data_IF_992985047311
#
_entry.id   IF_992985047311
#
_cell.length_a   1.000
_cell.length_b   1.000
_cell.length_c   1.000
_cell.angle_alpha   90.00
_cell.angle_beta   90.00
_cell.angle_gamma   90.00
#
_symmetry.space_group_name_H-M   'P 1'
#
loop_
_entity.id
_entity.type
_entity.pdbx_description
1 polymer ?
#
# COMPACT_ATOMS: atom_id res chain seq x y z
N UNK A 1 17.35 24.29 -1.87
CA UNK A 1 16.71 23.62 -0.67
C UNK A 1 16.38 22.19 -1.92
N UNK A 2 17.24 21.16 -1.49
CA UNK A 2 17.04 20.17 -1.94
C UNK A 2 16.06 18.89 -1.04
N UNK A 3 14.73 18.72 -0.95
CA UNK A 3 14.35 17.98 -0.27
C UNK A 3 14.56 16.69 -0.92
N UNK A 4 14.89 16.00 0.12
CA UNK A 4 14.95 14.40 -0.61
C UNK A 4 14.71 13.89 0.72
N UNK A 5 13.15 13.46 -0.23
CA UNK A 5 12.63 12.50 0.77
C UNK A 5 12.15 11.28 -0.36
N UNK A 6 13.04 10.26 -0.19
CA UNK A 6 13.12 8.89 -0.90
C UNK A 6 12.21 8.36 0.36
N UNK A 7 10.73 7.95 -0.35
CA UNK A 7 9.75 7.13 0.37
C UNK A 7 10.09 6.09 -0.19
N UNK A 8 10.89 4.85 0.33
CA UNK A 8 10.70 3.54 0.07
C UNK A 8 9.94 2.78 0.05
N UNK A 9 8.93 2.24 -1.48
CA UNK A 9 7.98 1.87 -1.33
C UNK A 9 8.04 0.38 -0.66
N UNK A 10 9.62 -0.05 -0.13
CA UNK A 10 9.70 -1.76 0.39
C UNK A 10 8.75 -1.29 1.79
N UNK A 11 7.98 -0.09 2.38
CA UNK A 11 7.10 -0.60 3.05
C UNK A 11 6.04 0.23 2.89
N UNK A 12 5.08 0.81 1.83
CA UNK A 12 3.53 1.23 1.84
C UNK A 12 2.95 0.04 1.15
N UNK A 13 3.32 -0.87 0.18
CA UNK A 13 2.48 -1.82 -0.43
C UNK A 13 2.17 -3.02 0.41
N UNK A 14 3.16 -3.41 1.45
CA UNK A 14 3.38 -4.39 2.03
C UNK A 14 1.74 -4.77 3.44
N UNK A 15 1.09 -2.81 3.32
CA UNK A 15 -0.44 -3.18 4.25
C UNK A 15 -1.59 -3.30 3.96
N UNK A 16 -1.46 -3.61 2.60
CA UNK A 16 -2.84 -4.19 1.73
C UNK A 16 -3.35 -5.57 2.13
N UNK A 17 -2.13 -6.70 2.29
CA UNK A 17 -2.01 -7.85 2.12
C UNK A 17 -2.57 -8.71 3.47
N UNK A 18 -2.12 -7.83 5.01
CA UNK A 18 -2.25 -8.35 5.93
C UNK A 18 -2.70 -8.07 7.31
N UNK A 19 -4.16 -7.56 7.42
CA UNK A 19 -4.21 -7.74 8.46
C UNK A 19 -5.80 -8.82 9.06
N UNK A 20 -5.85 -9.39 9.09
CA UNK A 20 -6.27 -10.45 10.09
C UNK A 20 -5.49 -11.69 10.20
N UNK A 21 -4.89 -10.97 11.41
CA UNK A 21 -4.61 -11.57 12.80
C UNK A 21 -5.76 -10.67 14.16
N UNK A 22 -6.69 -11.17 14.74
CA UNK A 22 -7.06 -10.63 16.05
C UNK A 22 -6.35 -11.62 17.05
N UNK A 23 -6.38 -10.51 18.29
CA UNK A 23 -6.21 -11.32 19.45
C UNK A 23 -4.64 -11.82 19.89
N UNK A 24 -3.95 -11.13 21.01
CA UNK A 24 -4.39 -10.84 22.64
C UNK A 24 -3.45 -9.84 22.97
N UNK A 25 -3.82 -9.08 24.13
CA UNK A 25 -2.96 -8.15 24.55
C UNK A 25 -2.01 -8.93 26.08
N UNK A 26 -0.82 -8.92 26.01
CA UNK A 26 -0.66 -8.43 27.10
C UNK A 26 1.04 -7.76 26.75
N UNK A 27 1.21 -6.53 27.91
CA UNK A 27 2.78 -5.89 27.62
C UNK A 27 3.09 -6.80 28.75
N UNK A 28 4.86 -6.27 28.25
CA UNK A 28 6.35 -6.80 29.22
C UNK A 28 7.18 -6.80 28.56
N UNK A 29 7.35 -5.67 28.89
CA UNK A 29 9.67 -5.19 29.05
C UNK A 29 10.77 -6.01 28.10
N UNK A 30 11.59 -4.58 28.06
CA UNK A 30 12.70 -4.58 27.51
C UNK A 30 13.32 -5.63 28.16
N UNK A 31 14.34 -6.39 27.92
CA UNK A 31 15.81 -7.00 28.57
C UNK A 31 16.91 -7.09 27.45
N UNK A 32 18.13 -6.03 27.61
CA UNK A 32 19.26 -5.92 26.47
C UNK A 32 19.97 -7.61 26.93
N UNK A 33 20.54 -8.50 26.54
CA UNK A 33 21.62 -8.79 26.59
C UNK A 33 21.94 -9.09 25.43
N UNK A 34 23.63 -8.20 25.69
CA UNK A 34 24.71 -8.29 25.58
C UNK A 34 25.73 -9.31 24.84
N UNK A 35 26.31 -9.54 23.77
CA UNK A 35 27.73 -10.29 23.66
C UNK A 35 28.35 -9.77 22.73
N UNK A 36 29.81 -10.08 22.17
CA UNK A 36 30.59 -9.14 22.31
C UNK A 36 31.31 -8.61 20.64
N UNK A 37 31.82 -7.29 20.60
CA UNK A 37 32.82 -7.05 19.84
C UNK A 37 33.42 -8.20 18.91
N UNK A 38 33.62 -7.58 17.50
CA UNK A 38 34.36 -8.07 16.43
C UNK A 38 34.92 -6.81 15.38
N UNK A 39 35.71 -6.28 15.31
CA UNK A 39 35.98 -5.30 14.42
C UNK A 39 37.47 -5.45 13.97
N UNK A 40 38.15 -5.46 12.72
CA UNK A 40 37.38 -5.17 11.13
C UNK A 40 38.34 -5.24 10.56
N UNK A 41 37.69 -5.30 8.94
CA UNK A 41 38.68 -5.60 8.25
C UNK A 41 37.68 -4.65 6.94
N UNK A 42 37.88 -3.84 6.15
CA UNK A 42 37.63 -3.27 4.79
C UNK A 42 38.04 -4.19 3.62
N UNK A 43 36.23 -4.27 3.07
CA UNK A 43 36.47 -4.58 1.55
C UNK A 43 35.12 -4.09 0.92
N UNK A 44 35.91 -2.87 -0.08
CA UNK A 44 34.98 -1.99 -0.40
C UNK A 44 33.41 -3.36 -0.95
N UNK A 45 31.75 -2.80 -0.62
CA UNK A 45 31.09 -3.54 -1.43
C UNK A 45 31.19 -2.51 -2.54
N UNK A 46 30.43 -2.95 -3.53
CA UNK A 46 30.34 -2.03 -5.09
C UNK A 46 28.86 -1.26 -4.17
N UNK A 47 29.12 -0.15 -3.78
CA UNK A 47 27.98 1.22 -4.34
C UNK A 47 27.23 0.78 -5.27
N UNK A 48 26.66 -0.42 -5.44
CA UNK A 48 25.16 -0.74 -6.69
C UNK A 48 24.48 0.81 -6.88
N UNK A 49 25.25 1.34 -7.72
CA UNK A 49 25.27 2.83 -7.90
C UNK A 49 23.46 3.04 -8.13
N UNK A 50 22.92 3.79 -7.21
CA UNK A 50 21.47 3.52 -7.14
C UNK A 50 21.50 5.35 -8.36
N UNK A 51 21.39 4.79 -9.41
CA UNK A 51 20.95 5.31 -10.95
C UNK A 51 19.78 6.38 -10.67
N UNK A 52 19.76 7.52 -9.87
CA UNK A 52 18.61 8.65 -9.99
C UNK A 52 18.31 8.77 -11.71
N UNK A 53 17.19 8.42 -11.87
CA UNK A 53 16.11 9.24 -12.77
C UNK A 53 15.84 8.66 -14.07
N UNK A 54 14.83 8.12 -14.25
CA UNK A 54 14.09 8.52 -15.51
C UNK A 54 13.93 7.28 -16.77
N UNK A 55 13.16 6.14 -15.97
CA UNK A 55 12.78 5.46 -16.49
C UNK A 55 11.89 5.16 -17.41
N UNK A 56 11.41 5.60 -18.68
CA UNK A 56 10.16 6.08 -19.14
C UNK A 56 9.00 4.76 -18.64
N UNK A 57 8.52 5.12 -17.76
CA UNK A 57 6.97 4.21 -16.94
C UNK A 57 6.82 3.45 -18.34
N UNK A 58 6.38 2.11 -18.14
CA UNK A 58 6.05 1.20 -18.84
C UNK A 58 4.55 1.64 -19.46
N UNK A 59 4.26 0.88 -20.03
CA UNK A 59 2.65 0.90 -20.10
C UNK A 59 1.97 -0.17 -19.28
N UNK A 60 2.25 -0.63 -18.49
CA UNK A 60 2.29 -1.47 -17.09
C UNK A 60 2.06 -0.86 -16.17
N UNK A 61 3.05 -0.12 -15.62
CA UNK A 61 3.40 0.82 -14.17
C UNK A 61 2.15 2.00 -14.31
N UNK A 62 2.16 2.51 -15.74
CA UNK A 62 1.18 3.72 -15.65
C UNK A 62 -0.15 2.97 -15.49
N UNK A 63 -0.24 1.96 -16.36
CA UNK A 63 -1.64 1.38 -15.78
C UNK A 63 -2.03 1.13 -14.55
N UNK A 64 -1.23 0.28 -13.91
CA UNK A 64 -1.20 -0.40 -12.42
C UNK A 64 -1.00 1.14 -11.68
N UNK A 65 -0.64 2.20 -11.45
CA UNK A 65 -0.78 3.21 -10.51
C UNK A 65 -2.71 3.94 -11.01
N UNK A 66 -3.05 3.50 -12.13
CA UNK A 66 -4.30 4.05 -12.23
C UNK A 66 -4.96 3.14 -11.66
N UNK A 67 -5.07 1.56 -11.83
CA UNK A 67 -5.93 1.10 -11.66
C UNK A 67 -5.74 0.88 -9.52
N UNK A 68 -4.38 1.03 -9.27
CA UNK A 68 -4.24 1.02 -8.05
C UNK A 68 -4.87 2.24 -7.28
N UNK A 69 -4.69 3.75 -7.92
CA UNK A 69 -5.61 4.71 -7.42
C UNK A 69 -7.04 4.67 -7.39
N UNK A 70 -7.66 4.17 -8.12
CA UNK A 70 -9.08 3.42 -8.61
C UNK A 70 -9.92 2.77 -7.20
N UNK A 71 -8.65 1.74 -6.92
CA UNK A 71 -9.42 0.65 -6.01
C UNK A 71 -9.19 1.52 -4.62
N UNK A 72 -8.06 2.02 -4.33
CA UNK A 72 -7.61 2.32 -2.84
C UNK A 72 -8.98 3.94 -2.71
N UNK A 73 -8.91 4.40 -3.79
CA UNK A 73 -10.32 5.39 -2.91
C UNK A 73 -11.55 4.59 -3.27
N UNK A 74 -11.97 3.98 -4.33
CA UNK A 74 -13.24 3.02 -3.88
C UNK A 74 -13.18 2.66 -2.49
N UNK A 75 -12.05 2.05 -1.53
CA UNK A 75 -11.92 0.84 -1.23
C UNK A 75 -11.97 2.03 0.64
N UNK A 76 -11.64 3.11 0.04
CA UNK A 76 -11.76 4.62 1.35
C UNK A 76 -13.12 4.74 1.47
N UNK A 77 -13.79 5.07 0.14
CA UNK A 77 -15.12 5.86 0.41
C UNK A 77 -16.10 4.72 0.99
N UNK A 78 -15.76 3.08 0.93
CA UNK A 78 -16.44 2.44 1.09
C UNK A 78 -16.27 1.71 2.65
N UNK A 79 -15.01 1.94 2.98
CA UNK A 79 -14.75 2.03 4.06
C UNK A 79 -15.66 3.29 5.23
N UNK A 80 -15.65 4.35 4.76
CA UNK A 80 -16.12 5.49 5.52
C UNK A 80 -17.72 5.29 5.40
N UNK A 81 -18.56 4.42 4.34
CA UNK A 81 -19.67 4.21 4.45
C UNK A 81 -19.80 2.98 5.72
N UNK A 82 -19.03 2.00 5.47
CA UNK A 82 -18.64 1.14 6.66
C UNK A 82 -18.98 1.18 8.19
N UNK A 83 -18.05 2.44 8.15
CA UNK A 83 -17.75 3.12 10.03
C UNK A 83 -18.48 3.71 10.57
N UNK A 84 -19.69 4.50 9.53
CA UNK A 84 -20.37 5.03 10.05
C UNK A 84 -21.48 4.09 10.06
N UNK A 85 -22.13 3.30 8.68
CA UNK A 85 -23.42 2.80 8.65
C UNK A 85 -23.60 0.90 9.36
N UNK A 86 -22.40 0.67 9.63
CA UNK A 86 -22.68 -0.74 9.31
C UNK A 86 -22.87 -1.34 11.02
N UNK A 87 -23.88 -2.30 10.98
CA UNK A 87 -24.89 -2.92 12.20
C UNK A 87 -23.69 -3.29 13.21
N UNK A 88 -22.97 -4.43 12.95
CA UNK A 88 -21.66 -5.10 13.35
C UNK A 88 -20.54 -4.04 13.33
N UNK A 89 -19.96 -3.78 15.06
CA UNK A 89 -19.23 -3.19 15.35
C UNK A 89 -18.07 -3.52 14.89
N UNK A 90 -17.59 -4.98 14.48
CA UNK A 90 -16.55 -5.79 14.12
C UNK A 90 -15.95 -5.06 12.51
N UNK A 91 -17.44 -4.69 12.22
CA UNK A 91 -17.48 -4.30 10.36
C UNK A 91 -17.41 -2.60 10.25
N UNK A 92 -17.93 -1.80 11.45
CA UNK A 92 -17.03 -0.57 11.45
C UNK A 92 -15.74 -0.37 11.95
N UNK A 93 -15.29 -1.13 12.41
CA UNK A 93 -13.88 -1.14 12.82
C UNK A 93 -12.48 -1.76 11.79
N UNK A 94 -13.63 -2.49 10.90
CA UNK A 94 -13.06 -3.11 9.87
C UNK A 94 -12.67 -1.73 8.88
N UNK A 95 -14.41 -1.12 8.31
CA UNK A 95 -14.40 -0.02 7.68
C UNK A 95 -13.43 1.77 8.05
N UNK A 96 -13.35 1.31 9.34
CA UNK A 96 -11.87 2.70 9.67
C UNK A 96 -10.32 2.12 9.44
N UNK A 97 -10.38 1.18 9.69
CA UNK A 97 -9.04 0.42 9.34
C UNK A 97 -8.53 0.73 7.56
N UNK A 98 -9.92 0.47 6.50
CA UNK A 98 -9.86 0.63 5.52
C UNK A 98 -9.65 1.87 4.70
N UNK A 99 -10.42 2.92 5.96
CA UNK A 99 -10.40 4.50 5.33
C UNK A 99 -8.64 4.91 5.91
N UNK A 100 -8.27 4.49 6.81
CA UNK A 100 -6.86 4.65 7.64
C UNK A 100 -5.74 4.19 6.62
N UNK A 101 -5.47 3.23 6.38
CA UNK A 101 -4.28 2.51 5.53
C UNK A 101 -4.54 2.69 3.90
N UNK A 102 -5.62 2.39 3.68
CA UNK A 102 -5.54 2.83 1.84
C UNK A 102 -5.64 4.58 1.76
N UNK A 103 -6.48 5.41 2.66
CA UNK A 103 -5.92 6.67 2.51
C UNK A 103 -4.50 6.79 2.67
N UNK A 104 -3.50 6.18 3.30
CA UNK A 104 -1.80 6.23 3.86
C UNK A 104 -1.59 6.22 2.10
N UNK A 105 -1.85 5.04 1.74
CA UNK A 105 -1.37 4.13 0.95
C UNK A 105 -1.75 5.26 -0.71
N UNK A 106 -2.86 5.25 -0.97
CA UNK A 106 -3.42 6.54 -1.92
C UNK A 106 -2.32 8.00 -2.06
N UNK A 107 -2.03 8.70 -0.57
CA UNK A 107 -1.77 9.88 -0.44
C UNK A 107 0.04 9.65 -1.02
N UNK A 108 0.26 8.19 -0.63
CA UNK A 108 2.09 7.83 -1.24
C UNK A 108 1.77 7.65 -2.80
N UNK A 109 0.79 6.66 -3.31
CA UNK A 109 1.01 6.60 -4.46
C UNK A 109 0.83 7.97 -5.55
N UNK A 110 -0.09 9.30 -5.00
CA UNK A 110 -0.48 10.18 -5.92
C UNK A 110 0.99 10.84 -5.69
N UNK A 111 1.31 10.73 -5.03
CA UNK A 111 3.08 11.45 -4.92
C UNK A 111 3.93 10.99 -6.10
N UNK A 112 4.16 9.58 -6.08
CA UNK A 112 4.33 9.20 -7.57
C UNK A 112 4.05 9.43 -8.53
N UNK A 113 2.46 9.29 -8.56
CA UNK A 113 1.81 9.57 -10.34
C UNK A 113 2.34 10.97 -10.53
N UNK A 114 2.65 11.96 -9.41
CA UNK A 114 2.96 13.57 -9.49
C UNK A 114 4.46 13.40 -10.30
N UNK A 115 5.20 12.52 -9.81
CA UNK A 115 6.59 12.40 -9.99
C UNK A 115 6.79 11.88 -11.37
N UNK A 116 6.11 10.79 -11.91
CA UNK A 116 5.88 10.48 -12.95
C UNK A 116 4.93 10.77 -13.90
N UNK A 117 4.17 12.19 -13.59
CA UNK A 117 3.08 13.00 -14.61
C UNK A 117 2.14 12.17 -15.04
N UNK A 118 1.58 11.18 -14.31
CA UNK A 118 0.60 9.95 -14.74
C UNK A 118 -0.49 11.08 -13.91
N UNK A 119 -1.44 10.83 -14.80
CA UNK A 119 -2.79 11.38 -14.42
C UNK A 119 -4.05 10.95 -13.46
N UNK A 120 -3.90 11.67 -12.44
CA UNK A 120 -4.41 11.08 -10.66
C UNK A 120 -6.40 10.37 -11.55
N UNK A 121 -6.75 9.37 -11.30
CA UNK A 121 -7.98 9.51 -11.41
C UNK A 121 -9.29 10.23 -10.88
N UNK A 122 -10.27 10.68 -11.58
CA UNK A 122 -11.03 11.58 -10.55
C UNK A 122 -11.89 10.22 -9.48
N UNK A 123 -12.37 10.77 -8.44
CA UNK A 123 -12.62 9.62 -7.38
C UNK A 123 -14.52 9.91 -7.62
N UNK A 124 -14.62 8.29 -7.13
CA UNK A 124 -16.19 7.76 -7.61
C UNK A 124 -16.31 7.34 -5.93
N UNK A 125 -17.97 8.16 -5.69
CA UNK A 125 -18.95 7.53 -4.81
C UNK A 125 -18.83 6.29 -4.45
N UNK A 126 -19.20 5.76 -3.45
CA UNK A 126 -19.10 4.68 -2.66
C UNK A 126 -20.46 3.94 -3.11
N UNK A 127 -20.26 2.92 -3.60
CA UNK A 127 -21.35 2.08 -4.16
C UNK A 127 -22.74 1.98 -2.62
N UNK A 128 -23.79 1.81 -2.88
CA UNK A 128 -24.81 1.64 -1.71
C UNK A 128 -24.76 0.15 -1.55
N UNK A 129 -24.49 -0.55 -0.64
CA UNK A 129 -24.51 -2.16 -0.09
C UNK A 129 -26.28 -2.05 1.02
N UNK A 130 -26.70 -3.10 1.37
CA UNK A 130 -27.77 -3.33 1.74
C UNK A 130 -27.89 -4.62 3.19
N UNK A 131 -26.40 -4.64 3.16
CA UNK A 131 -25.97 -5.51 4.21
C UNK A 131 -24.36 -5.24 4.86
N UNK A 132 -23.80 -5.33 6.26
CA UNK A 132 -22.53 -5.78 6.53
C UNK A 132 -22.03 -6.90 5.59
N UNK A 133 -22.67 -8.09 5.05
CA UNK A 133 -21.90 -9.40 4.82
C UNK A 133 -21.92 -8.38 3.34
N UNK A 134 -22.88 -7.65 2.13
CA UNK A 134 -22.96 -7.23 1.28
C UNK A 134 -21.80 -6.34 1.21
N UNK A 135 -21.30 -5.50 1.89
CA UNK A 135 -20.10 -5.03 2.15
C UNK A 135 -18.77 -5.63 2.17
N UNK A 136 -18.74 -6.94 3.27
CA UNK A 136 -17.57 -7.32 3.13
C UNK A 136 -17.16 -8.55 1.76
N UNK A 137 -18.06 -8.81 1.26
CA UNK A 137 -18.49 -9.56 0.02
C UNK A 137 -18.00 -8.79 -1.16
N UNK A 138 -18.23 -7.07 -1.51
CA UNK A 138 -17.86 -6.50 -2.05
C UNK A 138 -16.28 -6.16 -1.96
N UNK A 139 -15.81 -5.66 -0.39
CA UNK A 139 -14.57 -5.70 -0.18
C UNK A 139 -13.54 -7.18 -0.62
N UNK A 140 -13.76 -8.17 -0.24
CA UNK A 140 -12.94 -9.39 -1.23
C UNK A 140 -13.01 -9.01 -2.96
N UNK A 141 -14.21 -9.26 -3.14
CA UNK A 141 -13.71 -9.13 -4.55
C UNK A 141 -13.35 -7.97 -5.27
N UNK A 142 -13.16 -6.76 -4.72
CA UNK A 142 -12.16 -5.67 -4.89
C UNK A 142 -10.46 -6.10 -4.85
N UNK A 143 -10.51 -6.88 -3.37
CA UNK A 143 -9.12 -7.06 -3.08
C UNK A 143 -8.52 -8.09 -4.04
N UNK A 144 -9.36 -8.89 -4.64
CA UNK A 144 -8.97 -10.20 -6.14
C UNK A 144 -8.48 -9.23 -7.01
N UNK A 145 -9.38 -7.93 -7.57
CA UNK A 145 -8.66 -7.66 -8.78
C UNK A 145 -7.65 -7.04 -8.38
N UNK A 146 -7.15 -6.18 -6.96
CA UNK A 146 -6.01 -5.70 -6.74
C UNK A 146 -5.19 -6.43 -6.95
N UNK A 147 -5.13 -7.69 -6.53
CA UNK A 147 -4.23 -8.85 -6.39
C UNK A 147 -3.83 -9.04 -7.68
N UNK A 148 -4.79 -9.55 -8.53
CA UNK A 148 -4.54 -9.33 -10.31
C UNK A 148 -3.90 -8.47 -11.02
N UNK A 149 -3.88 -7.47 -10.29
CA UNK A 149 -3.60 -5.76 -10.96
C UNK A 149 -1.93 -5.42 -10.40
N UNK A 150 -1.55 -6.51 -9.28
CA UNK A 150 -0.68 -6.13 -8.65
C UNK A 150 0.53 -7.58 -9.25
N UNK A 151 -0.24 -8.47 -9.58
CA UNK A 151 0.17 -9.57 -9.79
C UNK A 151 0.99 -9.27 -11.61
N UNK A 152 0.22 -8.74 -12.07
CA UNK A 152 0.37 -8.20 -13.39
C UNK A 152 1.49 -7.20 -13.77
N UNK A 153 1.71 -6.17 -12.61
CA UNK A 153 2.86 -5.21 -12.24
C UNK A 153 4.04 -5.73 -12.03
N UNK A 154 3.69 -6.87 -11.28
CA UNK A 154 5.24 -7.90 -10.56
C UNK A 154 5.86 -8.72 -11.94
N UNK A 155 4.92 -8.58 -13.03
CA UNK A 155 5.48 -9.63 -14.08
C UNK A 155 5.84 -8.60 -15.52
N UNK A 156 5.24 -7.64 -15.12
CA UNK A 156 5.44 -6.52 -16.87
C UNK A 156 6.00 -5.19 -16.14
N UNK A 157 5.95 -4.76 -15.18
CA UNK A 157 6.09 -3.42 -14.43
C UNK A 157 7.74 -3.56 -14.53
N UNK A 158 8.26 -2.14 -15.07
CA UNK A 158 9.70 -1.98 -15.54
C UNK A 158 10.23 -0.64 -14.36
N UNK A 159 9.42 -0.06 -13.72
CA UNK A 159 10.07 0.87 -12.17
C UNK A 159 9.87 0.42 -11.27
N UNK A 160 11.09 0.63 -10.64
CA UNK A 160 11.60 -0.11 -9.35
C UNK A 160 10.87 0.83 -8.04
N UNK A 161 10.28 2.29 -8.05
CA UNK A 161 9.30 2.95 -7.33
C UNK A 161 7.76 2.35 -7.88
N UNK A 162 7.49 1.55 -8.72
CA UNK A 162 5.94 1.12 -8.99
C UNK A 162 5.78 -0.54 -8.45
N UNK A 163 7.30 -0.95 -8.99
CA UNK A 163 7.25 -2.96 -8.85
C UNK A 163 7.46 -3.23 -7.75
N UNK A 164 6.56 -4.35 -7.50
CA UNK A 164 6.57 -4.88 -5.95
C UNK A 164 7.91 -5.88 -6.32
N UNK A 165 8.45 -6.51 -4.95
CA UNK A 165 9.87 -7.00 -4.61
C UNK A 165 8.83 -7.75 -5.28
N UNK A 166 9.68 -9.15 -5.75
CA UNK A 166 9.56 -10.33 -6.02
C UNK A 166 9.86 -11.92 -5.02
#
# INVERSE_FOLDING_TARGET
>A
MKHKFSINIRFVLGLIAIGCIGLTGTSFAQNPKMFPTATPSSSGSPETSRKAKGGTLSSADKAFIKDAAKGGMMEVAMGRVAEKNATNSEVKTFGARMVKDHGKANEDLKGIAKEENVEWPAEKEAGKWKSDKDYMDAMVKDHEKDLAAFEKEAKNGSDPDVSMPS
#
